data_IF_089110344093
#
_entry.id   IF_089110344093
#
_cell.length_a   1.000
_cell.length_b   1.000
_cell.length_c   1.000
_cell.angle_alpha   90.00
_cell.angle_beta   90.00
_cell.angle_gamma   90.00
#
_symmetry.space_group_name_H-M   'P 1'
#
loop_
_entity.id
_entity.type
_entity.pdbx_description
1 polymer ?
#
# COMPACT_ATOMS: atom_id res chain seq x y z
N UNK A 1 -10.40 -28.35 -39.83
CA UNK A 1 -10.38 -26.57 -40.22
C UNK A 1 -10.94 -26.44 -39.26
N UNK A 2 -11.66 -26.39 -38.28
CA UNK A 2 -12.50 -26.60 -36.56
C UNK A 2 -11.62 -25.66 -35.94
N UNK A 3 -10.32 -26.74 -35.67
CA UNK A 3 -9.61 -26.04 -35.13
C UNK A 3 -8.83 -25.32 -35.09
N UNK A 4 -8.48 -24.70 -36.12
CA UNK A 4 -8.01 -23.39 -37.00
C UNK A 4 -8.41 -22.17 -36.49
N UNK A 5 -9.43 -22.13 -36.58
CA UNK A 5 -10.30 -21.29 -36.24
C UNK A 5 -10.61 -21.08 -35.03
N UNK A 6 -10.32 -21.79 -34.04
CA UNK A 6 -10.43 -22.04 -32.29
C UNK A 6 -9.55 -21.02 -31.64
N UNK A 7 -8.10 -21.74 -32.23
CA UNK A 7 -6.39 -21.29 -31.88
C UNK A 7 -6.66 -19.78 -32.78
N UNK A 8 -6.52 -19.58 -33.84
CA UNK A 8 -7.25 -18.21 -34.01
C UNK A 8 -7.61 -17.16 -33.30
N UNK A 9 -8.94 -17.28 -32.41
CA UNK A 9 -9.92 -16.77 -31.81
C UNK A 9 -8.92 -16.63 -30.25
N UNK A 10 -8.35 -17.29 -29.84
CA UNK A 10 -7.78 -17.66 -29.24
C UNK A 10 -6.47 -16.56 -28.75
N UNK A 11 -5.54 -17.06 -29.56
CA UNK A 11 -4.25 -15.91 -30.24
C UNK A 11 -4.86 -14.56 -30.44
N UNK A 12 -6.16 -14.05 -31.12
CA UNK A 12 -6.69 -12.90 -31.16
C UNK A 12 -7.40 -12.18 -29.78
N UNK A 13 -8.17 -13.30 -28.66
CA UNK A 13 -8.20 -12.81 -27.66
C UNK A 13 -6.96 -12.62 -26.60
N UNK A 14 -6.17 -13.22 -26.93
CA UNK A 14 -4.99 -13.01 -25.77
C UNK A 14 -4.28 -11.63 -25.84
N UNK A 15 -4.06 -11.41 -27.74
CA UNK A 15 -3.29 -9.91 -28.18
C UNK A 15 -4.20 -8.53 -27.77
N UNK A 16 -5.67 -9.03 -28.02
CA UNK A 16 -6.19 -7.89 -27.23
C UNK A 16 -6.47 -7.60 -26.16
N UNK A 17 -6.05 -8.31 -25.01
CA UNK A 17 -5.64 -8.27 -23.64
C UNK A 17 -4.56 -7.22 -23.33
N UNK A 18 -3.74 -7.65 -24.43
CA UNK A 18 -1.90 -7.27 -24.14
C UNK A 18 -2.15 -5.79 -24.27
N UNK A 19 -3.18 -5.24 -25.54
CA UNK A 19 -3.76 -3.95 -25.77
C UNK A 19 -4.19 -3.40 -24.78
N UNK A 20 -5.10 -3.66 -24.20
CA UNK A 20 -5.89 -3.55 -23.20
C UNK A 20 -4.98 -2.55 -22.12
N UNK A 21 -4.39 -3.89 -21.30
CA UNK A 21 -3.59 -3.77 -20.02
C UNK A 21 -2.35 -2.44 -20.73
N UNK A 22 -1.66 -2.60 -21.57
CA UNK A 22 -0.71 -1.07 -21.96
C UNK A 22 -1.07 -0.19 -22.24
N UNK A 23 -2.64 -0.14 -22.72
CA UNK A 23 -2.97 1.44 -22.60
C UNK A 23 -3.08 1.44 -21.40
N UNK A 24 -3.87 0.94 -20.82
CA UNK A 24 -3.80 1.60 -19.06
C UNK A 24 -2.57 1.75 -18.59
N UNK A 25 -1.88 1.28 -18.98
CA UNK A 25 -0.40 1.48 -17.93
C UNK A 25 0.45 2.54 -18.80
N UNK A 26 -0.05 2.99 -20.09
CA UNK A 26 0.37 4.62 -20.90
C UNK A 26 -0.78 5.64 -20.28
N UNK A 27 -1.30 5.08 -19.70
CA UNK A 27 -2.45 6.21 -19.32
C UNK A 27 -1.41 7.18 -17.71
N UNK A 28 -1.49 6.38 -17.18
CA UNK A 28 -0.98 6.38 -15.62
C UNK A 28 0.39 7.05 -15.90
N UNK A 29 1.21 6.50 -16.54
CA UNK A 29 2.46 7.25 -16.77
C UNK A 29 2.37 8.78 -17.50
N UNK A 30 1.34 9.42 -18.38
CA UNK A 30 1.50 10.19 -18.62
C UNK A 30 0.65 11.27 -17.67
N UNK A 31 0.00 10.88 -16.55
CA UNK A 31 -0.64 11.79 -15.52
C UNK A 31 0.34 12.76 -15.02
N UNK A 32 -0.10 13.76 -14.14
CA UNK A 32 0.25 14.75 -13.63
C UNK A 32 0.42 13.85 -12.04
N UNK A 33 1.72 14.48 -11.41
CA UNK A 33 1.58 13.67 -10.13
C UNK A 33 0.84 14.21 -9.33
N UNK A 34 -0.60 15.69 -9.44
CA UNK A 34 -1.32 16.21 -8.89
C UNK A 34 -2.52 15.18 -8.86
N UNK A 35 -2.83 14.74 -10.48
CA UNK A 35 -3.68 14.14 -11.04
C UNK A 35 -3.50 12.19 -9.94
N UNK A 36 -2.47 11.77 -10.27
CA UNK A 36 -2.44 10.48 -9.57
C UNK A 36 -3.15 10.35 -7.71
N UNK A 37 -2.86 11.51 -7.56
CA UNK A 37 -3.30 11.90 -6.50
C UNK A 37 -4.80 12.10 -5.79
N UNK A 38 -5.21 12.66 -6.95
CA UNK A 38 -6.75 13.17 -6.90
C UNK A 38 -7.25 12.11 -7.25
N UNK A 39 -7.22 11.34 -8.40
CA UNK A 39 -7.52 9.75 -8.79
C UNK A 39 -7.41 9.12 -7.72
N UNK A 40 -6.21 9.27 -7.13
CA UNK A 40 -6.20 7.85 -6.03
C UNK A 40 -6.80 8.43 -4.60
N UNK A 41 -7.04 9.38 -4.04
CA UNK A 41 -7.86 10.01 -3.16
C UNK A 41 -9.68 9.44 -3.25
N UNK A 42 -9.74 9.79 -4.49
CA UNK A 42 -11.23 9.55 -5.35
C UNK A 42 -11.46 8.39 -5.52
N UNK A 43 -10.90 7.38 -5.75
CA UNK A 43 -11.03 6.01 -5.70
C UNK A 43 -10.90 5.55 -4.19
N UNK A 44 -10.07 6.10 -3.18
CA UNK A 44 -10.38 5.70 -2.21
C UNK A 44 -11.46 6.18 -1.29
N UNK A 45 -12.22 7.02 -1.31
CA UNK A 45 -13.11 7.12 -1.18
C UNK A 45 -14.68 6.53 -1.20
N UNK A 46 -14.47 6.42 -3.05
CA UNK A 46 -15.39 5.25 -3.33
C UNK A 46 -15.50 4.15 -3.26
N UNK A 47 -14.47 3.45 -1.97
CA UNK A 47 -13.76 2.19 -1.93
C UNK A 47 -13.19 1.37 -2.90
N UNK A 48 -13.08 1.36 -4.01
CA UNK A 48 -12.21 1.29 -4.92
C UNK A 48 -10.62 0.99 -4.78
N UNK A 49 -10.06 0.04 -3.49
CA UNK A 49 -9.02 -0.02 -3.33
C UNK A 49 -8.03 0.27 -4.18
N UNK A 50 -7.90 -1.33 -5.39
CA UNK A 50 -7.35 -1.48 -6.04
C UNK A 50 -6.96 -0.35 -7.32
N UNK A 51 -8.06 0.20 -7.38
CA UNK A 51 -7.25 1.98 -8.61
C UNK A 51 -7.06 2.65 -7.71
N UNK A 52 -7.23 2.72 -6.10
CA UNK A 52 -6.42 3.83 -5.27
C UNK A 52 -5.06 3.19 -4.83
N UNK A 53 -4.84 1.96 -5.17
CA UNK A 53 -3.30 1.10 -4.81
C UNK A 53 -2.35 1.37 -6.45
N UNK A 54 -2.91 1.65 -7.13
CA UNK A 54 -2.41 1.65 -8.72
C UNK A 54 -2.23 3.18 -8.53
N UNK A 55 -2.87 3.95 -8.67
CA UNK A 55 -3.02 5.23 -8.69
C UNK A 55 -1.49 6.35 -7.38
N UNK A 56 -1.44 5.54 -6.10
CA UNK A 56 -0.65 5.74 -5.21
C UNK A 56 1.01 4.96 -5.32
N UNK A 57 1.06 3.92 -5.87
CA UNK A 57 2.00 3.24 -6.20
C UNK A 57 2.51 4.13 -7.46
N UNK A 58 1.86 4.72 -8.45
CA UNK A 58 2.64 5.36 -9.36
C UNK A 58 2.96 6.59 -8.83
N UNK A 59 2.36 8.04 -8.33
CA UNK A 59 2.80 8.83 -7.20
C UNK A 59 3.87 8.48 -6.49
N UNK A 60 4.24 7.34 -6.04
CA UNK A 60 4.96 6.96 -5.22
C UNK A 60 6.74 6.42 -5.98
N UNK A 61 6.10 6.00 -7.33
CA UNK A 61 7.52 5.94 -7.65
C UNK A 61 8.31 7.13 -8.70
N UNK A 62 7.28 7.85 -8.86
CA UNK A 62 7.93 9.38 -9.08
C UNK A 62 8.77 10.02 -7.67
N UNK A 63 7.63 9.77 -6.56
CA UNK A 63 8.05 10.57 -4.92
C UNK A 63 8.10 9.75 -4.28
N UNK A 64 9.50 8.84 -3.95
CA UNK A 64 9.39 8.08 -2.84
C UNK A 64 9.63 8.08 -1.65
N UNK A 65 9.77 9.43 -1.67
CA UNK A 65 10.23 10.26 -0.31
C UNK A 65 8.69 10.82 0.58
N UNK A 66 7.65 10.09 0.25
CA UNK A 66 6.43 10.90 0.28
C UNK A 66 6.00 10.01 1.16
N UNK A 67 6.38 10.19 2.64
CA UNK A 67 6.03 9.39 3.66
C UNK A 67 4.66 9.04 3.91
N UNK A 68 3.84 10.32 3.83
CA UNK A 68 2.25 10.41 4.27
C UNK A 68 1.88 9.65 3.22
N UNK A 69 1.74 9.56 1.81
CA UNK A 69 1.36 8.46 0.94
C UNK A 69 1.82 6.98 0.93
N UNK A 70 2.66 6.84 1.55
CA UNK A 70 3.32 5.48 1.50
C UNK A 70 2.61 5.01 2.82
N UNK A 71 2.53 5.82 3.84
CA UNK A 71 1.36 5.31 5.08
C UNK A 71 0.05 5.03 4.67
N UNK A 72 -0.55 6.25 3.43
CA UNK A 72 -1.78 5.48 2.98
C UNK A 72 -1.73 4.07 1.96
N UNK A 73 -0.65 4.26 1.27
CA UNK A 73 -0.86 2.91 0.64
C UNK A 73 -0.64 1.68 1.21
N UNK A 74 0.43 1.86 2.65
CA UNK A 74 -0.14 0.73 3.45
C UNK A 74 -1.20 0.35 4.16
N UNK A 75 -2.20 1.20 4.21
CA UNK A 75 -3.29 1.47 4.87
C UNK A 75 -4.32 0.82 3.63
N UNK A 76 -3.84 1.28 2.30
CA UNK A 76 -4.77 0.49 1.71
C UNK A 76 -4.66 -1.12 1.34
N UNK A 77 -3.06 -1.63 1.03
CA UNK A 77 -2.82 -2.66 0.95
C UNK A 77 -3.33 -4.08 2.19
N UNK A 78 -3.27 -3.35 3.28
CA UNK A 78 -4.40 -3.79 4.66
C UNK A 78 -5.56 -3.46 4.22
N UNK A 79 -6.13 -3.01 3.90
CA UNK A 79 -7.49 -2.80 3.35
C UNK A 79 -8.06 -3.86 1.96
N UNK A 80 -7.18 -4.21 1.17
CA UNK A 80 -6.95 -5.48 -0.11
C UNK A 80 -6.76 -6.23 0.83
N UNK A 81 -6.63 -6.89 2.51
CA UNK A 81 -6.03 -7.44 2.31
C UNK A 81 -4.76 -8.40 2.12
N UNK A 82 -3.98 -7.25 1.23
CA UNK A 82 -2.68 -7.62 1.07
C UNK A 82 -1.58 -7.37 2.06
N UNK A 83 -1.44 -8.08 3.54
CA UNK A 83 -0.88 -8.12 4.31
C UNK A 83 0.64 -8.09 4.15
N UNK A 84 1.24 -8.85 3.09
CA UNK A 84 2.76 -9.02 2.94
C UNK A 84 3.07 -7.29 2.90
N UNK A 85 2.16 -6.88 1.69
CA UNK A 85 3.05 -5.30 1.29
C UNK A 85 2.27 -4.37 2.43
N UNK A 86 1.26 -4.78 2.91
CA UNK A 86 1.17 -3.94 3.82
C UNK A 86 2.11 -3.88 5.03
N UNK A 87 2.92 -5.15 5.34
CA UNK A 87 3.44 -5.07 6.41
C UNK A 87 4.60 -4.46 6.12
N UNK A 88 5.52 -4.68 4.87
CA UNK A 88 6.70 -4.15 4.70
C UNK A 88 6.77 -2.86 4.22
N UNK A 89 5.73 -1.94 4.14
CA UNK A 89 5.51 -0.53 4.03
C UNK A 89 5.04 0.21 5.25
N UNK A 90 4.71 -0.51 5.90
CA UNK A 90 4.23 0.31 7.82
C UNK A 90 5.52 0.17 8.45
N UNK A 91 6.63 -0.95 8.06
CA UNK A 91 8.33 -1.06 9.02
C UNK A 91 8.59 0.02 8.23
N UNK A 92 8.64 0.50 7.01
CA UNK A 92 9.50 1.05 6.24
C UNK A 92 9.12 2.58 6.46
N UNK A 93 7.47 3.08 6.48
CA UNK A 93 7.40 4.49 7.58
C UNK A 93 7.69 4.42 8.69
N UNK A 94 7.87 3.51 9.21
CA UNK A 94 8.17 3.18 11.16
C UNK A 94 9.74 3.66 11.17
N UNK A 95 10.53 3.18 10.31
CA UNK A 95 11.65 3.24 10.61
C UNK A 95 12.10 4.42 10.24
N UNK A 96 11.44 5.39 9.48
CA UNK A 96 12.06 6.46 8.55
C UNK A 96 11.86 7.61 9.35
N UNK A 97 10.09 7.83 9.90
CA UNK A 97 9.78 8.54 10.81
C UNK A 97 8.80 7.68 12.32
N UNK A 98 9.72 7.38 12.97
CA UNK A 98 8.86 6.66 14.31
C UNK A 98 8.56 7.25 15.29
N UNK A 99 8.68 8.73 15.28
CA UNK A 99 7.96 9.58 16.02
C UNK A 99 6.67 10.57 15.35
N UNK A 100 6.52 10.61 14.17
CA UNK A 100 5.40 10.71 13.38
C UNK A 100 4.61 9.85 13.36
N UNK A 101 4.60 8.71 12.97
CA UNK A 101 4.19 7.61 12.34
C UNK A 101 4.08 6.43 13.19
N UNK A 102 4.33 6.65 14.93
CA UNK A 102 4.23 5.95 15.64
C UNK A 102 3.02 4.49 15.25
N UNK A 103 1.88 4.51 15.14
CA UNK A 103 0.63 3.99 14.66
C UNK A 103 1.02 3.12 13.38
N UNK A 104 2.26 3.03 12.73
CA UNK A 104 2.65 2.52 11.40
C UNK A 104 3.86 0.93 12.22
N UNK A 105 3.86 1.24 13.62
CA UNK A 105 4.24 0.48 14.47
C UNK A 105 3.09 -0.79 15.02
N UNK A 106 2.19 -0.10 15.46
CA UNK A 106 1.10 -0.88 15.29
C UNK A 106 0.11 -1.56 14.57
N UNK A 107 0.47 -1.30 13.07
CA UNK A 107 -0.05 -1.93 12.14
C UNK A 107 0.27 -2.76 11.64
N UNK A 108 2.23 -2.66 11.51
CA UNK A 108 3.03 -3.32 11.37
C UNK A 108 3.04 -4.50 12.20
N UNK A 109 2.54 -4.37 13.79
CA UNK A 109 2.08 -5.94 14.44
C UNK A 109 1.04 -6.46 13.59
N UNK A 110 0.02 -5.60 13.78
CA UNK A 110 -0.82 -6.25 13.24
C UNK A 110 -1.41 -7.15 11.57
N UNK A 111 -0.29 -6.33 10.94
CA UNK A 111 0.07 -7.37 9.80
C UNK A 111 0.58 -8.63 9.88
N UNK A 112 2.02 -8.60 10.42
CA UNK A 112 2.04 -9.74 11.04
C UNK A 112 1.33 -11.16 11.98
N UNK A 113 0.75 -10.52 12.68
CA UNK A 113 -0.76 -11.24 13.24
C UNK A 113 -1.61 -11.84 12.14
N UNK A 114 -1.70 -11.05 11.00
CA UNK A 114 -2.75 -11.43 10.04
C UNK A 114 -2.02 -12.60 9.37
N UNK A 115 -0.26 -12.73 9.26
CA UNK A 115 -0.04 -13.71 8.12
C UNK A 115 0.51 -14.93 9.13
N UNK A 116 -0.07 -14.90 10.91
CA UNK A 116 0.58 -15.88 11.38
C UNK A 116 1.47 -15.89 11.76
N UNK A 117 2.11 -15.01 11.62
CA UNK A 117 3.83 -14.31 12.44
C UNK A 117 3.45 -13.99 14.15
N UNK A 118 2.78 -14.89 14.70
CA UNK A 118 2.26 -14.19 16.37
C UNK A 118 3.24 -14.34 17.41
N UNK A 119 4.48 -14.64 17.40
CA UNK A 119 5.73 -14.68 18.09
C UNK A 119 6.43 -12.96 17.59
N UNK A 120 6.64 -12.72 16.70
CA UNK A 120 6.92 -11.50 15.95
C UNK A 120 5.86 -10.09 16.52
N UNK A 121 4.61 -10.86 16.29
CA UNK A 121 3.83 -9.53 16.44
C UNK A 121 3.30 -9.41 17.63
N UNK A 122 3.47 -10.35 19.15
CA UNK A 122 3.46 -9.94 20.36
C UNK A 122 4.88 -9.32 20.98
N UNK A 123 5.76 -9.43 20.23
CA UNK A 123 7.00 -8.71 20.27
C UNK A 123 7.33 -7.20 19.75
N UNK A 124 6.08 -7.06 18.99
CA UNK A 124 6.10 -5.85 18.27
C UNK A 124 5.10 -4.88 19.09
N UNK A 125 3.86 -5.57 19.45
CA UNK A 125 2.97 -5.26 20.38
C UNK A 125 3.92 -4.80 21.58
N UNK A 126 4.46 -5.48 22.68
CA UNK A 126 5.38 -5.25 23.44
C UNK A 126 6.04 -4.28 23.69
N UNK A 127 6.39 -3.76 22.08
CA UNK A 127 7.84 -2.91 21.60
C UNK A 127 6.14 -1.61 21.94
N UNK A 128 5.67 -1.83 21.62
CA UNK A 128 4.52 -0.12 20.74
C UNK A 128 4.15 0.04 22.21
N UNK A 129 3.78 -0.41 23.88
CA UNK A 129 3.57 0.09 24.61
C UNK A 129 4.31 0.39 25.30
N UNK A 130 5.68 -0.04 25.54
CA UNK A 130 6.84 0.14 26.23
C UNK A 130 6.78 1.45 25.60
N UNK A 131 6.95 1.66 23.85
CA UNK A 131 7.09 3.07 23.90
C UNK A 131 6.32 4.19 23.96
N UNK A 132 5.06 3.88 23.71
CA UNK A 132 3.96 4.79 24.08
C UNK A 132 3.74 5.26 25.94
N UNK A 133 4.33 4.15 26.29
CA UNK A 133 4.31 4.65 27.98
C UNK A 133 5.49 5.69 28.29
N UNK A 134 6.66 5.35 27.55
CA UNK A 134 7.22 6.08 27.56
C UNK A 134 7.51 7.68 27.02
N UNK A 135 6.40 8.06 26.20
CA UNK A 135 5.88 9.02 25.30
C UNK A 135 5.58 9.33 26.32
N UNK A 136 4.24 9.15 27.05
CA UNK A 136 3.48 9.95 27.99
C UNK A 136 4.09 10.02 29.47
N UNK A 137 4.80 9.55 29.93
CA UNK A 137 6.26 9.98 30.74
C UNK A 137 6.55 11.32 30.64
N UNK A 138 7.59 11.45 29.67
CA UNK A 138 8.22 12.38 28.92
C UNK A 138 7.07 13.73 28.66
N UNK A 139 6.21 13.48 28.11
CA UNK A 139 5.32 14.49 28.13
C UNK A 139 4.81 15.31 29.45
N UNK A 140 4.43 14.16 30.61
CA UNK A 140 4.32 14.67 31.91
C UNK A 140 5.51 15.65 32.81
N UNK A 141 7.03 15.28 32.19
CA UNK A 141 7.98 15.45 32.49
C UNK A 141 8.18 17.27 31.92
N UNK A 142 7.60 17.49 30.99
CA UNK A 142 7.56 18.85 30.13
C UNK A 142 6.54 20.10 30.48
N UNK A 143 5.77 19.72 31.60
CA UNK A 143 4.53 20.73 31.82
C UNK A 143 5.15 20.63 33.48
#
# INVERSE_FOLDING_TARGET
MKYFIIIFFIICGSLLLQIATYCQETELKYMKNWELKGYGKDAERKGDLYSAITYFKEYLSRKPGDLHYTYLLAHLYRKARDYSNAKITYIKVYQLRPQKYRDALFYYAVMLKNLGNYDDALTQFTLFEKKTKKDKTNKSKLR
#
